data_IF_662635170929
#
_entry.id   IF_662635170929
#
_cell.length_a   1.000
_cell.length_b   1.000
_cell.length_c   1.000
_cell.angle_alpha   90.00
_cell.angle_beta   90.00
_cell.angle_gamma   90.00
#
_symmetry.space_group_name_H-M   'P 1'
#
loop_
_entity.id
_entity.type
_entity.pdbx_description
1 polymer ?
#
# COMPACT_ATOMS: atom_id res chain seq x y z
N UNK A 1 -20.71 28.12 -11.54
CA UNK A 1 -19.96 26.97 -11.47
C UNK A 1 -19.59 26.74 -11.32
N UNK A 2 -19.62 26.48 -10.92
CA UNK A 2 -18.86 26.42 -11.29
C UNK A 2 -18.28 25.87 -11.05
N UNK A 3 -18.78 25.05 -10.92
CA UNK A 3 -18.04 24.57 -10.87
C UNK A 3 -17.92 23.96 -10.28
N UNK A 4 -17.59 24.11 -10.42
CA UNK A 4 -17.05 23.68 -10.57
C UNK A 4 -16.85 23.22 -9.68
N UNK A 5 -16.62 23.32 -10.07
CA UNK A 5 -15.98 22.99 -9.63
C UNK A 5 -15.70 22.25 -9.14
N UNK A 6 -16.20 22.90 -8.68
CA UNK A 6 -15.78 21.57 -8.79
C UNK A 6 -15.46 20.89 -8.47
N UNK A 7 -16.11 20.81 -8.60
CA UNK A 7 -15.79 19.95 -8.63
C UNK A 7 -15.17 18.98 -8.67
N UNK A 8 -15.00 19.15 -8.95
CA UNK A 8 -14.50 18.16 -8.81
C UNK A 8 -14.45 17.66 -8.33
N UNK A 9 -14.50 17.87 -8.41
CA UNK A 9 -13.68 17.21 -8.06
C UNK A 9 -13.72 16.37 -7.70
N UNK A 10 -13.84 16.42 -8.24
CA UNK A 10 -13.94 15.64 -7.87
C UNK A 10 -13.80 14.56 -7.74
N UNK A 11 -13.86 14.16 -7.62
CA UNK A 11 -13.18 13.45 -7.42
C UNK A 11 -12.71 12.83 -7.41
N UNK A 12 -12.89 12.74 -7.12
CA UNK A 12 -11.61 11.50 -7.19
C UNK A 12 -11.33 11.98 -6.28
N UNK A 13 -10.90 11.08 -6.69
CA UNK A 13 -10.35 11.59 -6.27
C UNK A 13 -9.66 11.01 -4.51
N UNK A 14 -10.36 11.27 -3.48
CA UNK A 14 -9.85 11.02 -2.48
C UNK A 14 -9.45 10.05 -2.51
N UNK A 15 -9.82 8.58 -2.84
CA UNK A 15 -9.46 7.17 -3.42
C UNK A 15 -8.16 7.18 -3.72
N UNK A 16 -7.46 7.95 -4.37
CA UNK A 16 -6.19 7.83 -4.90
C UNK A 16 -5.16 8.89 -3.74
N UNK A 17 -5.77 9.76 -2.97
CA UNK A 17 -5.12 10.79 -2.02
C UNK A 17 -4.85 9.56 -0.96
N UNK A 18 -5.89 9.68 -0.53
CA UNK A 18 -6.49 8.54 0.34
C UNK A 18 -5.28 8.63 1.46
N UNK A 19 -5.09 7.68 2.26
CA UNK A 19 -4.67 7.97 3.64
C UNK A 19 -2.47 7.86 3.15
N UNK A 20 -2.32 7.21 2.12
CA UNK A 20 -1.16 6.95 1.75
C UNK A 20 -0.45 8.68 1.61
N UNK A 21 -0.87 9.28 0.69
CA UNK A 21 -0.49 10.65 0.61
C UNK A 21 -0.82 11.87 1.40
N UNK A 22 -1.86 11.52 2.49
CA UNK A 22 -1.71 12.20 3.67
C UNK A 22 -0.56 11.98 4.73
N UNK A 23 -0.45 10.67 4.41
CA UNK A 23 0.93 10.46 5.73
C UNK A 23 2.35 10.92 4.92
N UNK A 24 2.06 11.43 3.81
CA UNK A 24 3.06 11.86 3.02
C UNK A 24 3.70 12.81 3.40
N UNK A 25 2.64 13.83 2.96
CA UNK A 25 2.34 15.35 3.14
C UNK A 25 2.67 15.72 4.82
N UNK A 26 2.02 14.79 5.64
CA UNK A 26 2.32 15.17 7.25
C UNK A 26 3.85 14.98 7.45
N UNK A 27 4.49 13.84 6.48
CA UNK A 27 6.01 13.79 7.30
C UNK A 27 5.96 12.63 7.87
N UNK A 28 4.81 11.83 7.84
CA UNK A 28 4.70 10.15 8.78
C UNK A 28 5.82 9.21 7.76
N UNK A 29 5.71 9.55 6.43
CA UNK A 29 6.27 8.44 5.78
C UNK A 29 7.25 9.37 4.73
N UNK A 30 8.48 9.48 4.35
CA UNK A 30 9.64 9.58 3.92
C UNK A 30 8.42 9.25 1.95
N UNK A 31 9.31 10.92 1.33
CA UNK A 31 8.59 10.15 0.16
C UNK A 31 9.48 8.85 -0.62
N UNK A 32 8.47 8.39 -1.36
CA UNK A 32 8.73 6.76 -1.70
C UNK A 32 9.00 7.06 -3.43
N UNK A 33 10.02 8.12 -3.85
CA UNK A 33 9.60 7.96 -5.56
C UNK A 33 11.20 7.32 -5.76
N UNK A 34 12.23 7.73 -4.65
CA UNK A 34 13.30 7.08 -5.42
C UNK A 34 13.24 5.27 -4.31
N UNK A 35 12.28 5.08 -3.98
CA UNK A 35 12.71 3.91 -3.36
C UNK A 35 12.33 2.52 -3.91
N UNK A 36 12.82 1.25 -3.96
CA UNK A 36 12.56 0.34 -4.59
C UNK A 36 10.95 -0.64 -3.80
N UNK A 37 10.13 -0.41 -4.89
CA UNK A 37 8.71 -0.61 -4.19
C UNK A 37 8.06 -1.79 -4.46
N UNK A 38 7.28 -2.55 -3.57
CA UNK A 38 6.38 -3.50 -4.31
C UNK A 38 4.94 -3.34 -3.99
N UNK A 39 4.30 -3.53 -4.39
CA UNK A 39 2.74 -3.19 -3.92
C UNK A 39 1.97 -4.57 -3.67
N UNK A 40 1.37 -4.53 -3.08
CA UNK A 40 0.52 -6.39 -2.80
C UNK A 40 -0.72 -5.83 -2.92
N UNK A 41 -1.28 -6.10 -3.80
CA UNK A 41 -2.75 -6.22 -4.38
C UNK A 41 -3.78 -5.08 -4.42
N UNK A 42 -2.86 -3.93 -4.92
CA UNK A 42 -3.46 -2.58 -4.85
C UNK A 42 -4.64 -2.45 -5.79
N UNK A 43 -5.24 -1.18 -5.70
CA UNK A 43 -6.59 -1.14 -6.39
C UNK A 43 -6.06 -0.70 -7.19
N UNK A 44 -7.31 -0.39 -8.73
CA UNK A 44 -6.78 -0.43 -9.83
C UNK A 44 -6.57 1.36 -10.06
N UNK A 45 -6.71 2.50 -9.37
CA UNK A 45 -6.86 3.59 -8.80
C UNK A 45 -5.71 3.96 -8.58
N UNK A 46 -4.84 3.53 -7.98
CA UNK A 46 -3.82 3.69 -7.24
C UNK A 46 -3.65 5.38 -7.55
N UNK A 47 -2.84 5.97 -7.05
CA UNK A 47 -1.92 7.42 -7.48
C UNK A 47 -0.37 7.48 -7.83
N UNK A 48 -0.45 7.18 -8.98
CA UNK A 48 0.48 7.00 -9.38
C UNK A 48 2.09 7.91 -9.02
N UNK A 49 1.65 9.09 -8.94
CA UNK A 49 2.01 10.22 -8.65
C UNK A 49 2.82 10.15 -7.02
N UNK A 50 2.60 9.49 -6.85
CA UNK A 50 3.17 8.96 -5.51
C UNK A 50 4.61 8.32 -5.63
N UNK A 51 4.97 7.51 -6.66
CA UNK A 51 5.88 6.31 -7.04
C UNK A 51 6.89 6.49 -8.41
N UNK A 52 7.82 5.93 -8.28
CA UNK A 52 8.82 6.25 -9.48
C UNK A 52 8.11 4.56 -10.42
N UNK A 53 7.33 4.34 -11.67
CA UNK A 53 7.05 3.16 -12.01
C UNK A 53 8.08 2.34 -12.09
N UNK A 54 9.34 3.05 -12.67
CA UNK A 54 10.67 2.01 -12.78
C UNK A 54 10.84 1.56 -11.73
N UNK A 55 10.80 2.04 -10.58
CA UNK A 55 10.95 0.94 -9.49
C UNK A 55 10.18 0.63 -8.89
N UNK A 56 8.83 0.55 -9.46
CA UNK A 56 7.76 -0.40 -8.74
C UNK A 56 7.42 -1.34 -9.62
N UNK A 57 7.38 -2.27 -8.79
CA UNK A 57 6.36 -4.06 -9.22
C UNK A 57 5.17 -4.09 -8.68
N UNK A 58 4.24 -4.62 -9.12
CA UNK A 58 2.96 -5.02 -8.31
C UNK A 58 2.88 -6.63 -8.59
N UNK A 59 2.06 -6.73 -7.39
CA UNK A 59 1.56 -8.14 -7.29
C UNK A 59 -0.15 -8.13 -7.31
N UNK A 60 -0.64 -8.74 -8.72
CA UNK A 60 -2.09 -8.63 -8.13
C UNK A 60 -2.69 -9.85 -8.93
N UNK A 61 -3.39 -10.58 -8.61
CA UNK A 61 -3.41 -12.31 -8.99
C UNK A 61 -5.01 -12.10 -9.62
N UNK A 62 -6.19 -11.22 -9.15
CA UNK A 62 -7.07 -10.45 -9.84
C UNK A 62 -7.37 -10.21 -11.11
N UNK A 63 -7.42 -10.98 -12.35
CA UNK A 63 -7.55 -10.99 -13.65
C UNK A 63 -7.95 -9.36 -13.82
N UNK A 64 -8.94 -9.32 -13.89
CA UNK A 64 -9.25 -7.73 -14.23
C UNK A 64 -8.51 -6.33 -13.81
N UNK A 65 -8.57 -6.81 -12.57
CA UNK A 65 -7.61 -5.86 -11.70
C UNK A 65 -6.27 -5.81 -12.45
N UNK A 66 -5.49 -6.93 -12.78
CA UNK A 66 -4.18 -6.88 -13.13
C UNK A 66 -3.90 -6.60 -14.61
N UNK A 67 -5.16 -6.64 -15.89
CA UNK A 67 -5.13 -5.97 -16.79
C UNK A 67 -5.40 -4.68 -16.82
N UNK A 68 -6.09 -4.24 -15.61
CA UNK A 68 -6.30 -2.22 -15.65
C UNK A 68 -4.83 -1.90 -15.54
N UNK A 69 -3.98 -2.62 -14.28
CA UNK A 69 -2.70 -2.14 -13.75
C UNK A 69 -1.40 -2.39 -14.95
N UNK A 70 -1.75 -3.19 -15.82
CA UNK A 70 -0.93 -3.50 -16.73
C UNK A 70 -1.08 -2.20 -17.96
N UNK A 71 -2.04 -1.93 -18.01
CA UNK A 71 -2.40 -0.82 -18.97
C UNK A 71 -1.93 0.35 -18.80
N UNK A 72 -1.85 0.43 -17.13
CA UNK A 72 -1.50 2.12 -16.78
C UNK A 72 0.15 1.60 -16.57
N UNK A 73 0.88 1.30 -17.16
CA UNK A 73 1.78 1.33 -17.58
C UNK A 73 2.37 0.53 -16.31
N UNK A 74 2.13 -0.34 -15.46
CA UNK A 74 2.82 -1.06 -14.22
C UNK A 74 3.32 -2.32 -14.24
N UNK A 75 4.34 -2.99 -13.82
CA UNK A 75 5.15 -4.29 -13.82
C UNK A 75 4.18 -5.10 -12.99
N UNK A 76 3.58 -5.80 -13.76
CA UNK A 76 2.31 -6.35 -13.05
C UNK A 76 3.03 -8.02 -13.04
N UNK A 77 2.62 -9.14 -11.68
CA UNK A 77 2.73 -10.11 -11.56
C UNK A 77 1.54 -11.52 -10.66
N UNK A 78 1.29 -12.48 -11.03
CA UNK A 78 0.63 -12.68 -9.83
C UNK A 78 1.08 -13.22 -8.52
N UNK A 79 2.54 -13.28 -8.78
CA UNK A 79 3.46 -13.59 -7.61
C UNK A 79 4.59 -13.07 -7.38
N UNK A 80 5.38 -12.88 -6.82
CA UNK A 80 6.71 -12.56 -7.02
C UNK A 80 7.78 -13.60 -6.25
N UNK A 81 8.67 -13.51 -6.56
CA UNK A 81 9.84 -14.81 -6.80
C UNK A 81 11.13 -14.02 -6.07
N UNK A 82 11.17 -12.76 -6.40
CA UNK A 82 12.78 -12.32 -5.84
C UNK A 82 12.47 -12.72 -4.74
N UNK A 83 13.92 -12.24 -3.31
CA UNK A 83 13.59 -11.96 -1.83
C UNK A 83 14.85 -10.91 -1.81
N UNK A 84 14.55 -10.38 -0.41
CA UNK A 84 14.88 -9.35 0.58
C UNK A 84 15.59 -7.99 -0.48
N UNK A 85 14.97 -7.88 -1.46
CA UNK A 85 15.58 -6.68 -2.53
C UNK A 85 14.46 -5.23 -2.50
N UNK A 86 13.35 -5.02 -1.43
CA UNK A 86 12.68 -4.28 -1.71
C UNK A 86 13.61 -3.61 -0.89
N UNK A 87 12.82 -2.04 -0.91
CA UNK A 87 12.89 -1.23 0.45
C UNK A 87 12.00 -0.69 1.21
N UNK A 88 11.08 -0.75 0.28
CA UNK A 88 9.63 -0.45 0.79
C UNK A 88 8.57 -1.48 0.06
N UNK A 89 7.14 -1.93 1.00
CA UNK A 89 6.51 -2.64 0.72
C UNK A 89 5.19 -2.35 0.68
N UNK A 90 4.06 -1.99 0.21
CA UNK A 90 2.66 -1.56 0.60
C UNK A 90 2.49 -2.70 0.48
N UNK A 91 1.29 -3.61 1.42
CA UNK A 91 -0.48 -4.23 0.85
C UNK A 91 -1.34 -3.70 1.51
N UNK A 92 -2.00 -3.87 0.20
CA UNK A 92 -3.52 -3.65 0.26
C UNK A 92 -4.35 -4.20 0.97
N UNK A 93 -5.25 -4.30 1.87
CA UNK A 93 -6.08 -5.35 2.33
C UNK A 93 -6.75 -5.91 1.69
N UNK A 94 -6.78 -7.40 1.97
CA UNK A 94 -8.71 -7.85 1.38
C UNK A 94 -9.14 -7.92 2.00
N UNK A 95 -10.50 -8.73 1.40
CA UNK A 95 -11.79 -9.09 1.99
C UNK A 95 -11.45 -9.80 3.16
N UNK A 96 -10.32 -10.79 3.69
CA UNK A 96 -9.98 -11.69 4.25
C UNK A 96 -8.77 -11.53 5.28
N UNK A 97 -8.93 -11.43 6.51
CA UNK A 97 -8.08 -11.13 7.16
C UNK A 97 -6.51 -12.01 7.03
N UNK A 98 -6.84 -13.25 6.97
CA UNK A 98 -5.97 -14.36 6.68
C UNK A 98 -5.36 -14.27 5.12
N UNK A 99 -6.05 -13.46 3.99
CA UNK A 99 -5.31 -13.45 2.70
C UNK A 99 -4.21 -11.72 3.15
N UNK A 100 -4.60 -10.80 4.15
CA UNK A 100 -3.84 -9.72 4.34
C UNK A 100 -3.22 -10.05 4.95
N UNK A 101 -3.57 -10.97 5.88
CA UNK A 101 -2.13 -11.46 6.64
C UNK A 101 -0.92 -12.55 5.97
N UNK A 102 -1.77 -12.96 5.17
CA UNK A 102 -0.50 -13.64 3.93
C UNK A 102 0.52 -12.98 3.39
N UNK A 103 -0.62 -11.81 2.82
CA UNK A 103 0.42 -11.13 1.79
C UNK A 103 1.58 -10.46 2.62
N UNK A 104 1.11 -10.00 3.92
CA UNK A 104 1.80 -8.78 5.03
C UNK A 104 3.02 -9.90 5.41
N UNK A 105 3.14 -11.23 5.49
CA UNK A 105 3.95 -12.10 5.91
C UNK A 105 5.12 -12.39 4.48
N UNK A 106 4.18 -12.27 3.08
CA UNK A 106 5.12 -12.59 2.12
C UNK A 106 5.75 -11.01 2.17
N UNK A 107 5.46 -10.11 2.28
CA UNK A 107 6.08 -8.83 2.35
C UNK A 107 7.09 -9.24 2.99
N UNK A 108 7.19 -8.94 4.20
CA UNK A 108 8.38 -8.76 5.06
C UNK A 108 9.48 -9.45 4.52
N UNK A 109 8.85 -10.99 3.81
CA UNK A 109 10.40 -11.45 3.61
C UNK A 109 11.43 -11.15 2.74
N UNK A 110 10.13 -10.43 1.55
CA UNK A 110 10.80 -9.80 0.49
C UNK A 110 11.36 -7.99 0.77
N UNK A 111 11.23 -7.74 2.15
CA UNK A 111 11.75 -6.76 2.04
C UNK A 111 13.43 -6.59 2.89
N UNK A 112 14.37 -5.32 2.52
CA UNK A 112 15.63 -5.67 2.91
C UNK A 112 15.30 -5.55 4.35
N UNK A 113 16.60 -5.74 5.41
CA UNK A 113 16.79 -5.82 6.40
C UNK A 113 16.27 -3.91 6.95
N UNK A 114 15.33 -3.38 7.58
CA UNK A 114 14.68 -1.99 8.50
C UNK A 114 14.23 -1.88 6.82
N UNK A 115 13.65 -2.26 6.12
CA UNK A 115 12.81 -2.20 5.22
C UNK A 115 11.63 -1.68 5.76
N UNK A 116 10.70 -1.08 5.07
CA UNK A 116 9.26 -0.01 5.55
C UNK A 116 8.36 -0.95 4.71
N UNK A 117 7.52 -1.52 5.56
CA UNK A 117 5.98 -1.98 5.06
C UNK A 117 5.17 -0.84 5.87
N UNK A 118 4.41 -0.70 4.73
CA UNK A 118 3.18 -0.05 4.45
C UNK A 118 1.83 -0.88 4.36
N UNK A 119 0.35 -0.93 5.20
CA UNK A 119 -0.46 -1.86 5.35
C UNK A 119 -1.84 -0.40 5.51
N UNK A 120 -2.57 -0.90 4.10
CA UNK A 120 -3.66 0.12 3.91
C UNK A 120 -4.90 -0.45 3.79
N UNK A 121 -6.10 -0.35 4.61
CA UNK A 121 -7.37 -1.06 4.48
C UNK A 121 -8.45 -0.18 5.01
N UNK A 122 -9.81 -0.05 4.38
CA UNK A 122 -10.56 0.16 4.75
C UNK A 122 -10.95 -0.31 6.04
N UNK A 123 -12.04 0.03 7.22
CA UNK A 123 -12.41 -0.31 8.14
C UNK A 123 -13.48 -1.72 7.56
N UNK A 124 -14.06 -1.39 6.54
CA UNK A 124 -15.07 -2.42 5.90
C UNK A 124 -14.19 -3.95 5.59
N UNK A 125 -12.90 -3.82 5.54
CA UNK A 125 -11.53 -4.75 5.35
C UNK A 125 -11.05 -5.39 6.17
N UNK A 126 -11.46 -4.74 7.57
CA UNK A 126 -10.89 -5.69 8.91
C UNK A 126 -9.62 -5.01 9.12
N UNK A 127 -9.11 -4.19 8.91
CA UNK A 127 -7.87 -3.33 9.47
C UNK A 127 -7.74 -3.06 10.76
N UNK A 128 -8.79 -3.00 11.67
CA UNK A 128 -8.24 -3.13 13.09
C UNK A 128 -7.72 -4.28 13.57
N UNK A 129 -8.65 -5.29 12.78
CA UNK A 129 -8.29 -6.91 13.59
C UNK A 129 -6.70 -6.68 12.74
N UNK A 130 -6.41 -6.44 11.64
CA UNK A 130 -5.10 -6.78 11.64
C UNK A 130 -4.05 -5.79 12.08
N UNK A 131 -4.32 -4.78 12.36
CA UNK A 131 -3.29 -3.72 13.13
C UNK A 131 -3.77 -4.25 14.74
N UNK A 132 -4.09 -4.99 15.63
CA UNK A 132 -3.61 -5.99 16.56
C UNK A 132 -3.35 -7.24 16.27
N UNK A 133 -3.17 -7.95 15.19
CA UNK A 133 -2.54 -8.70 15.40
C UNK A 133 -0.99 -9.07 15.22
N UNK A 134 -0.88 -7.80 14.52
CA UNK A 134 0.40 -6.75 14.43
C UNK A 134 1.35 -6.10 15.34
N UNK A 135 0.40 -5.96 16.48
CA UNK A 135 1.38 -4.84 17.80
C UNK A 135 2.09 -6.47 18.41
N UNK A 136 1.53 -7.89 18.49
CA UNK A 136 2.61 -7.84 19.57
C UNK A 136 3.83 -8.47 18.98
N UNK A 137 3.73 -9.31 17.73
CA UNK A 137 5.45 -9.12 16.91
C UNK A 137 5.55 -8.33 16.86
N UNK A 138 5.61 -6.98 16.58
CA UNK A 138 6.28 -6.34 16.17
C UNK A 138 6.73 -5.06 16.93
N UNK A 139 7.32 -4.28 17.09
CA UNK A 139 7.73 -3.03 17.55
C UNK A 139 7.45 -1.52 16.78
N UNK A 140 7.09 -0.46 17.24
CA UNK A 140 6.89 0.09 16.73
C UNK A 140 6.37 0.77 15.58
N UNK A 141 4.99 -0.19 15.73
CA UNK A 141 4.19 -0.19 14.91
C UNK A 141 3.08 0.85 15.10
N UNK A 142 3.23 2.08 14.15
CA UNK A 142 2.23 3.12 14.15
C UNK A 142 1.19 3.03 13.05
N UNK A 143 -0.34 4.04 13.37
CA UNK A 143 -0.92 4.25 12.73
C UNK A 143 -1.38 5.80 12.22
N UNK A 144 -2.40 5.82 11.31
CA UNK A 144 -3.54 7.03 11.61
C UNK A 144 -4.42 6.38 10.83
N UNK A 145 -5.98 7.34 11.22
CA UNK A 145 -7.17 6.88 10.77
C UNK A 145 -7.91 7.83 9.78
N UNK A 146 -8.02 7.52 8.59
CA UNK A 146 -8.26 8.71 7.88
C UNK A 146 -9.39 7.99 6.43
N UNK A 147 -10.11 9.02 5.79
CA UNK A 147 -10.68 8.09 5.15
C UNK A 147 -11.96 6.90 5.04
N UNK A 148 -11.86 6.61 6.46
CA UNK A 148 -12.41 5.17 6.94
C UNK A 148 -11.75 3.89 6.74
N UNK A 149 -10.92 4.31 7.35
CA UNK A 149 -9.63 3.53 7.21
C UNK A 149 -8.37 3.70 7.95
N UNK A 150 -7.60 3.05 7.87
CA UNK A 150 -6.47 2.99 8.40
C UNK A 150 -5.11 2.88 7.60
N UNK A 151 -4.54 3.52 8.18
CA UNK A 151 -2.58 3.54 7.42
C UNK A 151 -2.04 2.90 8.39
N UNK A 152 -1.10 1.61 8.49
CA UNK A 152 -0.39 1.63 9.32
C UNK A 152 1.57 1.34 8.98
N UNK A 153 2.11 1.56 9.54
CA UNK A 153 3.48 1.19 8.93
C UNK A 153 4.34 0.90 9.87
N UNK A 154 5.11 0.19 10.10
CA UNK A 154 6.52 -0.39 10.46
C UNK A 154 7.59 -0.73 9.45
N UNK A 155 8.97 -0.58 10.21
CA UNK A 155 9.90 -1.27 9.95
C UNK A 155 9.98 -2.81 10.17
N UNK A 156 10.97 -3.33 9.38
CA UNK A 156 11.42 -5.04 9.65
C UNK A 156 12.37 -5.12 10.31
N UNK A 157 12.18 -6.11 11.46
CA UNK A 157 13.55 -5.88 12.52
C UNK A 157 15.10 -6.27 11.55
N UNK A 158 15.72 -5.63 11.87
CA UNK A 158 16.96 -5.63 11.38
C UNK A 158 17.66 -6.97 11.54
N UNK A 159 17.10 -8.22 11.94
CA UNK A 159 17.85 -9.53 12.50
C UNK A 159 17.52 -10.44 11.19
#
# INVERSE_FOLDING_TARGET
MHYGKRVELKSSPKTTQSRLAFALERGHIESLKDKQLLLFNPPTNINLSLFSKSHTKVQQSFFPAYTKLVERGLSVSPVFSEKGLSEVCIVYCTRSKMGTLNLIYQAIKLLKPSGLLIIDGMKTTGIESVLKELLTPFNGVRNISKYHGKLIWFHKPTM
#
